data_IF_467506320297
#
_entry.id   IF_467506320297
#
_cell.length_a   1.000
_cell.length_b   1.000
_cell.length_c   1.000
_cell.angle_alpha   90.00
_cell.angle_beta   90.00
_cell.angle_gamma   90.00
#
_symmetry.space_group_name_H-M   'P 1'
#
loop_
_entity.id
_entity.type
_entity.pdbx_description
1 polymer ?
#
# COMPACT_ATOMS: atom_id res chain seq x y z
N UNK A 1 8.02 -6.35 22.02
CA UNK A 1 6.59 -6.03 21.58
C UNK A 1 5.98 -5.37 22.80
N UNK A 2 6.85 -4.66 23.41
CA UNK A 2 6.12 -3.24 24.29
C UNK A 2 5.96 -2.12 24.11
N UNK A 3 5.98 -1.63 22.16
CA UNK A 3 6.33 -0.26 21.77
C UNK A 3 4.77 0.17 21.92
N UNK A 4 3.59 -0.43 21.91
CA UNK A 4 2.33 0.35 20.85
C UNK A 4 1.67 0.97 21.79
N UNK A 5 1.96 0.76 22.72
CA UNK A 5 1.18 1.79 24.13
C UNK A 5 1.47 3.11 24.71
N UNK A 6 2.44 3.41 23.49
CA UNK A 6 2.77 5.19 24.18
C UNK A 6 2.05 5.71 23.28
N UNK A 7 1.68 6.86 23.68
CA UNK A 7 0.70 8.13 23.13
C UNK A 7 1.43 8.68 21.93
N UNK A 8 2.38 8.84 21.75
CA UNK A 8 3.30 9.36 20.38
C UNK A 8 3.88 8.36 19.68
N UNK A 9 3.77 7.02 19.78
CA UNK A 9 3.36 6.21 19.06
C UNK A 9 2.31 5.87 17.97
N UNK A 10 1.21 5.99 18.87
CA UNK A 10 -0.34 5.86 18.04
C UNK A 10 0.14 6.95 17.45
N UNK A 11 0.19 8.99 17.55
CA UNK A 11 0.41 9.74 17.04
C UNK A 11 1.40 9.73 15.55
N UNK A 12 2.45 9.10 16.06
CA UNK A 12 3.11 8.86 14.97
C UNK A 12 2.34 7.74 13.60
N UNK A 13 1.97 6.85 14.29
CA UNK A 13 1.46 5.83 13.31
C UNK A 13 0.29 6.30 12.73
N UNK A 14 -0.49 7.70 12.92
CA UNK A 14 -1.63 8.08 12.61
C UNK A 14 -0.70 9.04 11.10
N UNK A 15 0.14 9.80 11.28
CA UNK A 15 0.75 10.39 10.53
C UNK A 15 1.86 9.95 9.33
N UNK A 16 2.09 8.35 9.44
CA UNK A 16 2.67 7.61 8.88
C UNK A 16 1.82 7.16 8.02
N UNK A 17 0.48 7.02 8.33
CA UNK A 17 -0.35 6.53 7.49
C UNK A 17 -1.19 7.29 6.85
N UNK A 18 -1.04 8.58 7.00
CA UNK A 18 -1.52 10.05 6.23
C UNK A 18 -0.74 10.13 5.21
N UNK A 19 0.39 10.27 5.20
CA UNK A 19 1.85 10.27 4.27
C UNK A 19 1.82 9.21 3.46
N UNK A 20 1.36 7.90 3.71
CA UNK A 20 1.98 6.80 3.06
C UNK A 20 0.76 7.00 2.01
N UNK A 21 -0.55 7.46 2.46
CA UNK A 21 -2.03 7.63 1.52
C UNK A 21 -1.56 8.92 0.81
N UNK A 22 -0.84 10.27 0.86
CA UNK A 22 -0.57 11.15 0.40
C UNK A 22 0.41 10.80 -0.50
N UNK A 23 1.36 9.91 -0.43
CA UNK A 23 2.56 9.45 -1.84
C UNK A 23 1.87 8.82 -2.31
N UNK A 24 1.10 7.96 -2.27
CA UNK A 24 0.30 7.32 -3.30
C UNK A 24 -0.50 8.40 -4.02
N UNK A 25 -1.11 9.18 -3.47
CA UNK A 25 -1.90 10.09 -4.64
C UNK A 25 -0.94 10.56 -5.22
N UNK A 26 -0.09 11.04 -4.73
CA UNK A 26 1.13 11.95 -5.33
C UNK A 26 1.26 11.14 -6.55
N UNK A 27 1.90 10.09 -6.04
CA UNK A 27 2.62 9.07 -7.72
C UNK A 27 1.21 8.34 -8.67
N UNK A 28 0.24 8.50 -8.28
CA UNK A 28 -0.85 8.40 -8.86
C UNK A 28 -1.15 9.01 -10.05
N UNK A 29 -0.95 10.28 -9.54
CA UNK A 29 -1.27 11.83 -10.48
C UNK A 29 -0.15 11.95 -11.31
N UNK A 30 1.11 11.20 -10.95
CA UNK A 30 2.15 11.33 -11.46
C UNK A 30 2.18 10.54 -12.80
N UNK A 31 1.58 9.41 -12.06
CA UNK A 31 2.02 8.06 -13.40
C UNK A 31 0.58 8.09 -14.03
N UNK A 32 -0.50 8.93 -14.02
CA UNK A 32 -1.60 8.94 -14.68
C UNK A 32 -1.70 9.97 -15.60
N UNK A 33 -1.08 10.97 -15.18
CA UNK A 33 -0.96 12.28 -16.04
C UNK A 33 -0.31 11.93 -16.79
N UNK A 34 -0.84 12.48 -18.31
CA UNK A 34 0.10 12.15 -19.48
C UNK A 34 0.86 13.81 -19.33
N UNK A 35 0.56 14.81 -18.38
CA UNK A 35 1.13 15.96 -18.75
C UNK A 35 1.29 16.66 -17.47
N UNK A 36 2.51 17.63 -16.84
CA UNK A 36 2.82 17.88 -15.57
C UNK A 36 1.71 18.97 -15.25
N UNK A 37 0.53 18.05 -14.48
CA UNK A 37 -0.10 19.16 -13.61
C UNK A 37 0.10 19.77 -12.15
N UNK A 38 1.20 18.81 -11.74
CA UNK A 38 1.83 19.27 -10.69
C UNK A 38 2.92 19.60 -11.04
N UNK A 39 3.78 21.02 -10.13
CA UNK A 39 4.93 21.02 -10.10
C UNK A 39 5.17 20.23 -9.54
N UNK A 40 6.99 20.38 -10.49
CA UNK A 40 8.13 19.69 -9.95
C UNK A 40 8.63 19.53 -8.28
N UNK A 41 8.34 21.12 -8.15
CA UNK A 41 8.78 21.79 -6.86
C UNK A 41 7.68 21.24 -5.65
N UNK A 42 6.57 21.07 -6.40
CA UNK A 42 5.84 20.80 -4.97
C UNK A 42 5.89 19.35 -5.08
N UNK A 43 5.82 18.34 -6.22
CA UNK A 43 6.35 17.29 -5.67
C UNK A 43 7.40 16.43 -5.24
N UNK A 44 8.48 17.79 -5.30
CA UNK A 44 9.69 17.46 -4.47
C UNK A 44 9.56 17.36 -3.09
N UNK A 45 8.94 18.86 -2.75
CA UNK A 45 8.73 19.23 -1.44
C UNK A 45 7.60 18.18 -0.45
N UNK A 46 6.79 17.46 -1.30
CA UNK A 46 5.97 16.63 -0.74
C UNK A 46 6.47 15.35 -0.27
N UNK A 47 6.82 14.94 -1.20
CA UNK A 47 7.96 13.50 -1.10
C UNK A 47 9.39 13.85 0.10
N UNK A 48 9.80 15.34 0.06
CA UNK A 48 10.51 15.49 1.50
C UNK A 48 10.13 15.74 2.76
N UNK A 49 8.67 16.45 2.93
CA UNK A 49 7.74 15.96 3.71
C UNK A 49 7.51 14.96 4.94
N UNK A 50 7.18 14.09 3.51
CA UNK A 50 6.69 12.19 4.22
C UNK A 50 7.75 11.83 4.17
N UNK A 51 8.80 12.00 3.76
CA UNK A 51 10.42 11.43 4.06
C UNK A 51 10.71 11.86 5.50
N UNK A 52 10.43 12.94 5.92
CA UNK A 52 10.80 13.55 6.95
C UNK A 52 10.18 12.63 8.35
N UNK A 53 8.81 12.88 8.03
CA UNK A 53 7.79 11.62 8.95
C UNK A 53 8.07 10.15 9.30
N UNK A 54 8.59 9.32 8.06
CA UNK A 54 8.35 8.40 8.07
C UNK A 54 10.25 8.28 9.35
N UNK A 55 11.52 9.68 8.61
CA UNK A 55 12.57 9.34 9.32
C UNK A 55 12.17 9.71 10.71
N UNK A 56 11.22 10.63 11.12
CA UNK A 56 10.81 10.76 12.61
C UNK A 56 10.56 9.44 13.07
N UNK A 57 9.59 8.67 12.57
CA UNK A 57 9.39 7.49 13.12
C UNK A 57 9.79 6.18 13.17
N UNK A 58 11.27 6.33 12.54
CA UNK A 58 12.12 5.32 12.49
C UNK A 58 12.73 5.62 13.76
N UNK A 59 13.07 7.36 13.93
CA UNK A 59 14.03 7.35 14.66
C UNK A 59 13.19 6.73 16.34
N UNK A 60 12.63 7.92 16.53
CA UNK A 60 11.33 7.36 17.81
C UNK A 60 11.50 5.90 18.16
N UNK A 61 10.84 4.91 17.30
CA UNK A 61 10.68 3.93 17.43
C UNK A 61 12.49 3.30 17.93
N UNK A 62 13.39 3.48 17.20
CA UNK A 62 14.97 3.23 17.66
C UNK A 62 14.87 3.79 19.36
N UNK A 63 14.78 5.32 19.13
CA UNK A 63 14.56 5.39 20.64
C UNK A 63 14.43 4.49 22.17
N UNK A 64 13.21 4.24 21.71
CA UNK A 64 12.23 3.17 22.39
C UNK A 64 12.58 1.97 22.44
N UNK A 65 13.22 1.30 21.50
CA UNK A 65 13.38 -0.23 21.47
C UNK A 65 14.56 -0.19 22.40
N UNK A 66 15.42 0.55 22.93
CA UNK A 66 16.66 0.13 23.65
C UNK A 66 17.49 -0.96 23.03
N UNK A 67 17.58 -0.99 21.91
CA UNK A 67 18.48 -2.05 21.06
C UNK A 67 19.33 -2.12 20.36
N UNK A 68 19.48 -0.72 20.20
CA UNK A 68 20.67 -0.49 19.82
C UNK A 68 21.00 -0.25 18.24
N UNK A 69 22.18 -0.60 18.24
CA UNK A 69 22.88 -0.98 16.35
C UNK A 69 21.79 -2.18 15.86
N UNK A 70 21.21 -2.81 17.02
CA UNK A 70 20.91 -4.37 16.56
C UNK A 70 19.48 -3.78 15.64
N UNK A 71 18.72 -2.50 16.51
CA UNK A 71 18.08 -1.99 15.70
C UNK A 71 18.00 -1.87 14.06
N UNK A 72 19.02 -0.89 14.23
CA UNK A 72 19.32 -0.19 12.78
C UNK A 72 19.20 -1.18 11.58
N UNK A 73 20.22 -2.25 11.83
CA UNK A 73 20.14 -3.83 11.44
C UNK A 73 18.92 -4.02 11.10
N UNK A 74 18.17 -4.51 11.65
CA UNK A 74 16.76 -5.53 11.59
C UNK A 74 15.80 -4.21 10.62
N UNK A 75 16.06 -2.97 11.00
CA UNK A 75 15.45 -2.01 9.92
C UNK A 75 15.55 -1.24 9.25
N UNK A 76 17.19 -1.71 8.75
CA UNK A 76 17.44 -1.10 7.33
C UNK A 76 16.71 -0.37 6.20
N UNK A 77 16.12 -1.79 5.98
CA UNK A 77 15.18 -1.22 4.88
C UNK A 77 13.98 0.33 5.10
N UNK A 78 13.60 -0.03 6.24
CA UNK A 78 12.72 1.20 6.80
C UNK A 78 13.56 2.50 7.22
N UNK A 79 14.78 2.29 7.35
CA UNK A 79 15.54 3.81 7.03
C UNK A 79 15.99 4.02 5.51
N UNK A 80 16.13 2.95 4.53
CA UNK A 80 16.67 3.31 3.59
C UNK A 80 15.25 4.01 2.53
N UNK A 81 14.16 3.25 2.59
CA UNK A 81 13.02 3.50 2.28
C UNK A 81 12.56 5.34 2.55
N UNK A 82 13.11 5.92 3.78
CA UNK A 82 12.99 7.30 4.29
C UNK A 82 13.79 8.17 3.57
N UNK A 83 14.77 7.90 3.19
CA UNK A 83 15.31 8.84 2.48
C UNK A 83 14.63 9.35 1.19
N UNK A 84 15.23 10.70 1.15
CA UNK A 84 14.86 11.35 -0.18
C UNK A 84 15.20 11.37 -1.15
N UNK A 85 15.06 10.18 -1.85
CA UNK A 85 16.38 10.16 -3.08
C UNK A 85 15.59 11.05 -4.59
N UNK A 86 14.47 11.65 -4.43
CA UNK A 86 14.44 11.89 -5.28
C UNK A 86 14.99 13.57 -5.67
N UNK A 87 14.68 14.00 -4.17
CA UNK A 87 15.12 15.67 -3.82
C UNK A 87 16.63 15.51 -3.97
N UNK A 88 17.90 14.17 -3.70
CA UNK A 88 18.92 14.16 -3.90
C UNK A 88 19.41 14.25 -5.62
N UNK A 89 18.98 13.43 -6.10
CA UNK A 89 18.99 13.43 -7.05
C UNK A 89 18.92 14.93 -8.11
N UNK A 90 17.95 15.73 -7.36
CA UNK A 90 17.49 16.99 -8.40
C UNK A 90 18.52 17.83 -7.50
N UNK A 91 18.75 18.25 -6.84
CA UNK A 91 19.67 18.55 -5.94
C UNK A 91 21.52 18.64 -6.60
N UNK A 92 21.67 17.06 -6.66
CA UNK A 92 22.61 17.18 -7.02
C UNK A 92 23.09 17.06 -8.76
N UNK A 93 22.00 17.23 -8.91
CA UNK A 93 22.31 17.18 -10.97
C UNK A 93 22.29 15.65 -11.38
N UNK A 94 22.72 14.99 -10.46
CA UNK A 94 23.36 13.60 -10.86
C UNK A 94 22.38 12.92 -12.45
N UNK A 95 23.67 12.61 -13.04
CA UNK A 95 23.33 11.93 -14.38
C UNK A 95 23.11 10.67 -14.00
N UNK A 96 21.41 9.74 -14.07
CA UNK A 96 21.27 8.45 -13.49
C UNK A 96 20.96 7.68 -14.79
N UNK A 97 21.49 6.33 -14.74
CA UNK A 97 20.75 5.61 -15.86
C UNK A 97 19.47 5.69 -15.77
N UNK A 98 18.63 5.22 -17.21
CA UNK A 98 17.25 5.37 -16.91
C UNK A 98 16.93 3.54 -16.24
N UNK A 99 17.47 3.01 -15.62
CA UNK A 99 17.37 1.68 -14.39
C UNK A 99 17.30 2.36 -13.21
N UNK A 100 18.29 2.96 -12.93
CA UNK A 100 18.22 3.88 -11.65
C UNK A 100 16.98 4.97 -11.65
N UNK A 101 16.73 5.36 -12.27
CA UNK A 101 15.11 6.27 -12.42
C UNK A 101 14.36 5.85 -11.86
N UNK A 102 13.93 4.71 -13.00
CA UNK A 102 12.90 3.76 -12.77
C UNK A 102 12.52 3.14 -11.24
N UNK A 103 13.62 2.72 -10.51
CA UNK A 103 13.99 1.97 -9.50
C UNK A 103 13.48 3.17 -8.35
N UNK A 104 13.79 5.05 -9.07
CA UNK A 104 13.87 5.50 -7.52
C UNK A 104 12.02 5.56 -7.37
N UNK A 105 11.70 5.82 -8.61
CA UNK A 105 9.95 5.89 -8.58
C UNK A 105 9.43 5.11 -7.69
N UNK A 106 9.70 3.34 -8.04
CA UNK A 106 9.47 2.55 -6.79
C UNK A 106 9.34 2.81 -5.34
N UNK A 107 10.48 3.50 -5.26
CA UNK A 107 10.66 3.86 -3.60
C UNK A 107 9.83 4.82 -2.95
N UNK A 108 8.69 5.07 -3.38
CA UNK A 108 7.51 5.99 -2.19
C UNK A 108 6.40 4.36 -2.57
N UNK A 109 6.53 3.54 -3.39
CA UNK A 109 5.68 2.65 -3.37
C UNK A 109 5.76 1.78 -2.02
N UNK A 110 7.05 1.28 -1.99
CA UNK A 110 7.82 0.79 -0.54
C UNK A 110 7.32 1.39 0.69
N UNK A 111 7.00 2.87 0.45
CA UNK A 111 6.35 3.73 1.53
C UNK A 111 5.44 3.00 1.67
N UNK A 112 4.30 3.04 0.85
CA UNK A 112 2.94 2.81 0.82
C UNK A 112 2.82 1.21 1.35
N UNK A 113 3.02 0.72 0.72
CA UNK A 113 3.03 -1.07 1.63
C UNK A 113 3.62 -0.68 3.36
N UNK A 114 4.64 -0.14 3.63
CA UNK A 114 4.79 -0.06 5.32
C UNK A 114 3.86 0.65 5.81
N UNK A 115 2.84 1.55 5.05
CA UNK A 115 1.90 2.13 5.83
C UNK A 115 0.40 1.62 6.06
N UNK A 116 0.66 0.30 4.70
CA UNK A 116 -0.64 -0.90 5.16
C UNK A 116 -0.50 -1.39 6.12
N UNK A 117 1.26 -1.71 6.45
CA UNK A 117 1.50 -2.79 7.29
C UNK A 117 1.31 -2.38 8.88
N UNK A 118 0.69 -1.06 8.91
CA UNK A 118 0.16 -0.46 10.34
C UNK A 118 -1.26 -0.38 10.28
N UNK A 119 -1.61 -0.54 9.07
CA UNK A 119 -3.24 -0.49 9.18
C UNK A 119 -3.64 -1.94 9.61
N UNK A 120 -2.92 -2.85 9.25
CA UNK A 120 -2.67 -4.16 9.28
C UNK A 120 -2.65 -4.35 11.14
N UNK A 121 -1.76 -4.12 11.43
CA UNK A 121 -1.11 -3.76 13.04
C UNK A 121 -1.87 -3.92 14.02
N UNK A 122 -2.62 -2.68 13.59
CA UNK A 122 -3.61 -1.38 14.68
C UNK A 122 -4.80 -2.71 14.66
N UNK A 123 -5.15 -2.93 13.34
CA UNK A 123 -6.57 -3.41 13.62
C UNK A 123 -7.21 -5.07 13.28
N UNK A 124 -5.73 -5.57 13.23
CA UNK A 124 -5.88 -6.80 14.18
C UNK A 124 -5.72 -6.82 15.76
N UNK A 125 -5.37 -5.86 16.50
CA UNK A 125 -5.74 -5.71 18.04
C UNK A 125 -7.06 -5.46 18.42
N UNK A 126 -8.26 -5.01 17.22
CA UNK A 126 -9.14 -4.58 17.47
C UNK A 126 -10.65 -5.43 17.29
N UNK A 127 -11.47 -5.68 18.56
CA UNK A 127 -12.18 -6.74 18.46
C UNK A 127 -13.18 -7.11 16.99
N UNK A 128 -13.16 -8.45 16.00
CA UNK A 128 -12.99 -8.93 14.95
C UNK A 128 -14.26 -8.35 14.46
N UNK A 129 -15.18 -7.26 14.39
CA UNK A 129 -15.92 -6.24 13.48
C UNK A 129 -15.33 -5.31 12.87
N UNK A 130 -13.99 -5.32 12.99
CA UNK A 130 -13.20 -4.40 12.71
C UNK A 130 -12.38 -4.90 11.47
N UNK A 131 -11.98 -6.55 11.76
CA UNK A 131 -11.34 -6.97 10.69
C UNK A 131 -11.85 -7.14 9.01
N UNK A 132 -13.04 -7.64 8.82
CA UNK A 132 -13.81 -6.95 7.77
C UNK A 132 -13.15 -5.93 7.20
N UNK A 133 -13.63 -4.66 8.14
CA UNK A 133 -13.38 -3.57 7.35
C UNK A 133 -11.76 -3.07 7.05
N UNK A 134 -10.96 -3.91 7.59
CA UNK A 134 -9.82 -3.72 7.61
C UNK A 134 -9.38 -4.73 6.33
N UNK A 135 -9.99 -5.91 6.17
CA UNK A 135 -9.85 -6.97 4.45
C UNK A 135 -9.84 -6.19 3.43
N UNK A 136 -11.10 -5.29 3.77
CA UNK A 136 -11.74 -4.55 2.68
C UNK A 136 -10.78 -3.65 2.24
N UNK A 137 -10.28 -2.97 3.31
CA UNK A 137 -9.81 -2.01 2.92
C UNK A 137 -8.26 -1.96 1.96
N UNK A 138 -7.32 -3.73 2.92
CA UNK A 138 -6.33 -3.88 1.85
C UNK A 138 -6.73 -4.23 0.52
N UNK A 139 -7.62 -5.17 0.52
CA UNK A 139 -8.18 -5.26 -0.80
C UNK A 139 -8.32 -4.12 -2.09
N UNK A 140 -8.64 -3.26 -1.54
CA UNK A 140 -8.92 -1.73 -2.15
C UNK A 140 -8.13 -1.20 -2.43
N UNK A 141 -6.89 -1.09 -1.41
CA UNK A 141 -6.03 -0.62 -1.56
C UNK A 141 -5.05 -1.57 -2.46
N UNK A 142 -4.92 -3.10 -2.59
CA UNK A 142 -4.20 -3.81 -3.83
C UNK A 142 -4.58 -3.75 -4.97
N UNK A 143 -6.11 -3.64 -5.04
CA UNK A 143 -6.76 -2.99 -6.62
C UNK A 143 -5.81 -1.68 -7.20
N UNK A 144 -6.62 -0.90 -6.31
CA UNK A 144 -6.19 0.33 -6.51
C UNK A 144 -4.43 0.63 -7.52
N UNK A 145 -3.47 0.03 -6.42
CA UNK A 145 -2.18 0.27 -6.41
C UNK A 145 -1.72 -0.78 -7.61
N UNK A 146 -2.29 -2.17 -8.38
CA UNK A 146 -2.11 -3.15 -8.98
C UNK A 146 -2.28 -2.53 -10.50
N UNK A 147 -3.73 -1.73 -10.27
CA UNK A 147 -4.28 -0.91 -11.31
C UNK A 147 -3.38 -0.08 -12.19
N UNK A 148 -2.99 0.79 -11.07
CA UNK A 148 -1.98 2.29 -11.30
C UNK A 148 -0.92 1.69 -11.80
N UNK A 149 -0.08 0.69 -11.34
CA UNK A 149 1.28 -0.32 -11.90
C UNK A 149 1.09 -0.94 -13.18
N UNK A 150 0.33 -1.45 -13.25
CA UNK A 150 -0.24 -2.13 -14.65
C UNK A 150 -0.08 -1.37 -15.74
N UNK A 151 -1.00 0.04 -15.20
CA UNK A 151 -1.50 0.80 -16.39
C UNK A 151 0.09 1.33 -17.25
N UNK A 152 0.85 1.83 -15.83
CA UNK A 152 2.57 2.19 -15.62
C UNK A 152 3.11 2.01 -16.99
N UNK A 153 3.32 0.38 -16.54
CA UNK A 153 4.08 -0.61 -17.17
C UNK A 153 3.81 -1.07 -18.26
N UNK A 154 2.05 -1.45 -19.04
CA UNK A 154 1.44 -1.57 -19.78
C UNK A 154 0.91 -0.52 -20.96
N UNK A 155 0.74 0.48 -20.37
CA UNK A 155 0.44 1.56 -21.47
C UNK A 155 1.40 1.73 -22.83
N UNK A 156 1.01 1.91 -23.79
CA UNK A 156 2.44 2.07 -25.04
C UNK A 156 2.51 0.63 -25.39
N UNK A 157 3.86 -0.14 -24.23
CA UNK A 157 3.46 -1.75 -25.03
C UNK A 157 2.96 -2.70 -25.06
N UNK A 158 1.69 -2.40 -24.67
CA UNK A 158 0.28 -2.95 -24.92
C UNK A 158 -0.46 -2.86 -25.51
N UNK A 159 -1.47 -3.04 -26.88
CA UNK A 159 -1.98 -1.97 -27.44
C UNK A 159 -3.36 -2.52 -26.70
N UNK A 160 -3.72 -3.52 -26.16
CA UNK A 160 -5.60 -3.51 -24.93
C UNK A 160 -5.40 -3.04 -23.91
N UNK A 161 -4.07 -2.22 -23.55
CA UNK A 161 -4.49 -1.23 -22.05
C UNK A 161 -4.17 0.54 -22.87
N UNK A 162 -5.25 0.87 -23.67
CA UNK A 162 -5.68 2.16 -23.69
C UNK A 162 -5.42 2.90 -22.91
N UNK A 163 -6.75 3.03 -21.92
CA UNK A 163 -6.89 4.01 -20.77
C UNK A 163 -6.72 3.29 -19.33
N UNK A 164 -6.76 3.82 -18.30
CA UNK A 164 -6.33 3.47 -16.63
C UNK A 164 -7.36 3.11 -16.52
N UNK A 165 -8.82 3.07 -16.92
CA UNK A 165 -10.05 2.41 -16.98
C UNK A 165 -10.16 1.16 -17.28
N UNK A 166 -9.19 0.54 -18.45
CA UNK A 166 -8.84 -1.02 -18.65
C UNK A 166 -8.13 -1.81 -17.52
N UNK A 167 -6.92 -0.80 -17.33
CA UNK A 167 -5.93 -1.65 -16.03
C UNK A 167 -6.74 -1.49 -14.54
N UNK A 168 -7.59 -0.90 -14.38
CA UNK A 168 -8.59 -0.46 -13.35
C UNK A 168 -9.72 -1.78 -13.63
N UNK A 169 -9.97 -2.24 -15.02
CA UNK A 169 -11.14 -3.57 -15.10
C UNK A 169 -10.33 -4.54 -14.72
N UNK A 170 -9.33 -4.73 -15.66
CA UNK A 170 -8.21 -5.88 -15.45
C UNK A 170 -7.80 -6.27 -14.08
N UNK A 171 -7.45 -5.21 -13.30
CA UNK A 171 -7.30 -5.25 -11.91
C UNK A 171 -8.60 -6.02 -11.09
N UNK A 172 -9.48 -5.32 -11.10
CA UNK A 172 -10.75 -6.12 -10.38
C UNK A 172 -11.35 -7.54 -11.69
N UNK A 173 -10.87 -7.45 -12.05
CA UNK A 173 -11.34 -9.41 -13.16
C UNK A 173 -10.57 -10.42 -12.29
N UNK A 174 -8.87 -9.77 -12.27
CA UNK A 174 -7.76 -10.61 -11.42
C UNK A 174 -7.63 -10.85 -10.18
N UNK A 175 -8.24 -10.12 -9.64
CA UNK A 175 -8.57 -10.34 -7.84
C UNK A 175 -9.39 -11.01 -7.60
N UNK A 176 -10.90 -10.40 -8.36
CA UNK A 176 -12.10 -12.04 -8.60
C UNK A 176 -12.07 -13.10 -8.70
N UNK A 177 -10.71 -13.48 -9.31
CA UNK A 177 -10.54 -14.64 -10.17
C UNK A 177 -10.99 -14.66 -11.70
N UNK A 178 -11.76 -13.83 -11.86
CA UNK A 178 -12.29 -14.18 -13.07
C UNK A 178 -11.39 -14.23 -14.12
N UNK A 179 -10.58 -13.45 -14.03
CA UNK A 179 -9.50 -13.58 -15.23
C UNK A 179 -10.22 -11.95 -15.96
N UNK A 180 -8.85 -11.63 -16.81
CA UNK A 180 -9.17 -10.29 -17.99
C UNK A 180 -8.70 -11.46 -19.01
N UNK A 181 -9.45 -10.28 -20.22
CA UNK A 181 -8.96 -10.75 -21.84
C UNK A 181 -7.70 -9.60 -21.80
N UNK A 182 -7.33 -8.75 -21.07
CA UNK A 182 -6.05 -7.81 -20.73
C UNK A 182 -4.40 -8.94 -20.01
N UNK A 183 -4.13 -9.42 -21.23
CA UNK A 183 -2.87 -9.87 -20.68
C UNK A 183 -1.78 -9.01 -20.39
N UNK A 184 -0.62 -8.95 -19.34
CA UNK A 184 0.60 -8.00 -18.93
C UNK A 184 1.37 -9.47 -20.18
N UNK A 185 2.18 -8.32 -21.22
CA UNK A 185 3.12 -8.57 -21.64
C UNK A 185 4.18 -7.85 -20.95
N UNK A 186 4.63 -7.74 -20.56
CA UNK A 186 5.99 -7.47 -19.50
C UNK A 186 5.89 -8.14 -18.19
N UNK A 187 7.26 -8.44 -17.77
CA UNK A 187 7.47 -9.11 -16.66
C UNK A 187 6.84 -9.14 -15.36
N UNK A 188 6.83 -7.35 -15.24
CA UNK A 188 6.24 -6.63 -13.57
C UNK A 188 4.57 -6.69 -14.18
N UNK A 189 3.95 -6.55 -15.53
CA UNK A 189 2.25 -6.59 -15.71
C UNK A 189 2.20 -8.23 -15.26
N UNK A 190 3.44 -9.42 -15.41
CA UNK A 190 2.59 -10.60 -15.38
C UNK A 190 2.74 -11.02 -14.02
N UNK A 191 4.01 -10.00 -13.03
CA UNK A 191 3.81 -10.57 -11.51
C UNK A 191 3.11 -9.98 -10.84
N UNK A 192 1.94 -8.78 -11.41
CA UNK A 192 0.82 -8.19 -11.02
C UNK A 192 0.23 -8.71 -10.80
N UNK A 193 -0.37 -9.35 -11.75
CA UNK A 193 -1.13 -10.71 -12.04
C UNK A 193 -1.71 -12.16 -11.03
N UNK A 194 -0.08 -12.41 -10.73
CA UNK A 194 -0.06 -13.43 -9.70
C UNK A 194 -0.21 -12.68 -8.54
N UNK A 195 0.21 -11.87 -8.22
CA UNK A 195 -0.40 -11.02 -7.06
C UNK A 195 -1.58 -10.95 -6.63
N UNK A 196 -2.34 -10.14 -7.42
CA UNK A 196 -4.21 -10.03 -7.75
C UNK A 196 -4.17 -11.32 -7.49
N UNK A 197 -4.28 -12.21 -8.05
CA UNK A 197 -5.01 -13.67 -7.67
C UNK A 197 -4.78 -14.16 -6.48
N UNK A 198 -3.36 -14.02 -6.09
CA UNK A 198 -3.02 -14.84 -4.29
C UNK A 198 -3.43 -13.91 -3.43
N UNK A 199 -4.06 -12.47 -4.14
CA UNK A 199 -4.55 -11.83 -3.43
C UNK A 199 -6.52 -12.10 -3.35
N UNK A 200 -7.13 -12.18 -4.30
CA UNK A 200 -7.82 -12.75 -4.18
C UNK A 200 -8.68 -14.48 -3.87
N UNK A 201 -7.46 -15.14 -4.08
CA UNK A 201 -7.80 -16.68 -3.18
C UNK A 201 -7.85 -16.59 -1.53
N UNK A 202 -6.75 -15.58 -0.98
CA UNK A 202 -6.79 -15.51 0.30
C UNK A 202 -8.18 -14.41 0.93
N UNK A 203 -8.63 -13.57 0.11
CA UNK A 203 -9.56 -12.75 0.59
C UNK A 203 -10.84 -13.26 0.37
N UNK A 204 -11.29 -13.68 -0.40
CA UNK A 204 -12.77 -14.51 -0.75
C UNK A 204 -13.44 -15.16 0.33
N UNK A 205 -12.10 -16.71 0.71
CA UNK A 205 -12.73 -17.40 1.56
C UNK A 205 -13.04 -16.86 3.33
N UNK A 206 -12.57 -15.68 3.32
CA UNK A 206 -12.54 -14.96 4.47
C UNK A 206 -13.68 -13.91 4.70
N UNK A 207 -13.74 -13.35 3.65
CA UNK A 207 -15.35 -12.90 3.18
C UNK A 207 -16.29 -13.77 3.69
N UNK A 208 -16.54 -14.73 3.40
CA UNK A 208 -17.27 -15.83 3.15
C UNK A 208 -17.51 -16.28 4.27
N UNK A 209 -16.41 -16.76 5.54
CA UNK A 209 -16.64 -17.47 6.67
C UNK A 209 -16.95 -16.26 7.28
N UNK A 210 -17.21 -14.79 7.16
CA UNK A 210 -17.74 -13.66 8.33
C UNK A 210 -18.62 -13.27 7.73
N UNK A 211 -19.72 -13.45 6.58
CA UNK A 211 -20.77 -13.70 6.32
C UNK A 211 -22.12 -15.13 6.93
N UNK A 212 -21.03 -15.87 6.74
CA UNK A 212 -21.54 -17.71 7.34
C UNK A 212 -21.59 -17.26 9.22
N UNK A 213 -20.93 -16.71 9.32
CA UNK A 213 -20.63 -16.37 10.88
C UNK A 213 -21.48 -15.51 11.65
N UNK A 214 -21.98 -14.64 10.93
CA UNK A 214 -22.82 -13.24 11.14
C UNK A 214 -24.53 -14.40 10.93
N UNK A 215 -24.64 -14.68 10.04
CA UNK A 215 -25.69 -15.37 9.56
C UNK A 215 -26.10 -16.66 10.58
N UNK A 216 -25.05 -17.75 11.09
CA UNK A 216 -24.95 -18.41 12.38
C UNK A 216 -25.46 -17.70 13.48
N UNK A 217 -24.61 -16.77 14.08
CA UNK A 217 -25.06 -15.90 14.81
C UNK A 217 -26.56 -15.78 15.50
N UNK A 218 -27.08 -14.49 13.92
CA UNK A 218 -28.32 -14.39 14.15
C UNK A 218 -29.43 -15.68 13.99
N UNK A 219 -28.80 -16.56 13.65
CA UNK A 219 -29.67 -18.03 13.27
C UNK A 219 -30.15 -18.55 15.11
N UNK A 220 -28.92 -18.43 15.65
CA UNK A 220 -29.10 -18.97 17.06
C UNK A 220 -30.02 -18.08 18.17
N UNK A 221 -28.95 -16.30 17.73
CA UNK A 221 -30.14 -15.44 18.42
C UNK A 221 -31.79 -15.52 18.27
N UNK A 222 -32.38 -16.18 16.83
CA UNK A 222 -33.55 -16.30 16.71
C UNK A 222 -34.49 -17.82 17.55
N UNK A 223 -32.97 -18.72 17.26
CA UNK A 223 -33.98 -20.18 17.93
C UNK A 223 -33.30 -20.23 19.36
N UNK A 224 -32.96 -19.24 19.86
CA UNK A 224 -33.14 -19.31 21.53
C UNK A 224 -34.28 -18.80 22.11
N UNK A 225 -35.40 -19.59 22.92
CA UNK A 225 -36.81 -19.03 23.40
C UNK A 225 -36.75 -17.58 24.30
N UNK A 226 -37.29 -16.70 24.29
CA UNK A 226 -36.92 -15.56 25.53
C UNK A 226 -37.99 -16.52 26.62
N UNK A 227 -37.30 -17.45 27.65
CA UNK A 227 -37.85 -18.09 28.58
C UNK A 227 -37.88 -16.21 29.89
N UNK A 228 -39.58 -16.26 29.76
CA UNK A 228 -39.72 -15.04 30.80
C UNK A 228 -40.83 -15.69 31.16
#
# INVERSE_FOLDING_TARGET
MVQNDKPIVKFLNIMVLLSSILVLVIISIELLSATTILSERFILNTHLMVCTIFLADFFVRWYFSQEGWHFLGHHIFLLLISIPYLNIVYISSAHLSHATWVLLRLIPIARGIYGISIIVSWMTRSKVTNLFVTYLSIVFVIIYFCSIMFYFVEHGPNPMVKDYWDAFNWSLMNVTTVGSNIFGITKLGQSLAVILAASGMVFFPIFTAFVVDNFQKKRKEAETPTHN
#
